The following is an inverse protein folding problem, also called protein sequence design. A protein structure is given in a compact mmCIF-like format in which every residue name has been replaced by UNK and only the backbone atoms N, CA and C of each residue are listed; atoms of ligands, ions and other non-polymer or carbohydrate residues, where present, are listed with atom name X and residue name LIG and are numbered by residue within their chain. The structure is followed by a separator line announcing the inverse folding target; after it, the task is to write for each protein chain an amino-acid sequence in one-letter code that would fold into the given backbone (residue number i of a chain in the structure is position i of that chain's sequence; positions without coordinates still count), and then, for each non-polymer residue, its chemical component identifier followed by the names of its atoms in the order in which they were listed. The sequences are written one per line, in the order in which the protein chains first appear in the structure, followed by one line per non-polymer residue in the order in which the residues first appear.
data_IF_342218082403
#
_entry.id   IF_342218082403
#
_cell.length_a   1.000
_cell.length_b   1.000
_cell.length_c   1.000
_cell.angle_alpha   90.00
_cell.angle_beta   90.00
_cell.angle_gamma   90.00
#
_symmetry.space_group_name_H-M   'P 1'
#
loop_
_entity.id
_entity.type
_entity.pdbx_description
1 polymer ?
#
# COMPACT_ATOMS: atom_id res chain seq x y z
N UNK A 1 -0.69 -20.39 6.10
CA UNK A 1 0.75 -20.40 6.68
C UNK A 1 1.65 -20.21 5.20
N UNK A 2 2.24 -19.47 4.85
CA UNK A 2 2.89 -18.49 3.46
C UNK A 2 4.27 -19.53 3.52
N UNK A 3 4.08 -20.50 2.29
CA UNK A 3 4.93 -21.52 1.99
C UNK A 3 6.98 -20.97 2.77
N UNK A 4 7.53 -21.79 3.59
CA UNK A 4 8.62 -21.31 3.63
C UNK A 4 9.70 -20.56 2.30
N UNK A 5 9.62 -21.21 1.21
CA UNK A 5 9.86 -20.58 0.10
C UNK A 5 9.60 -19.44 -0.30
N UNK A 6 8.41 -19.21 0.00
CA UNK A 6 7.95 -17.68 -0.68
C UNK A 6 8.30 -16.93 0.29
N UNK A 7 8.62 -17.16 1.63
CA UNK A 7 9.20 -16.20 2.18
C UNK A 7 10.81 -16.09 2.12
N UNK A 8 11.51 -17.07 2.06
CA UNK A 8 12.79 -16.92 1.12
C UNK A 8 13.12 -16.00 0.24
N UNK A 9 11.98 -16.19 -0.86
CA UNK A 9 12.13 -15.23 -2.12
C UNK A 9 11.54 -14.07 -1.94
N UNK A 10 10.76 -13.58 -0.92
CA UNK A 10 10.42 -12.35 -0.90
C UNK A 10 11.73 -11.91 0.25
N UNK A 11 12.78 -12.54 1.09
CA UNK A 11 13.46 -12.28 1.67
C UNK A 11 14.47 -11.55 0.76
N UNK A 12 15.11 -12.69 -0.50
CA UNK A 12 15.81 -12.17 -1.57
C UNK A 12 15.78 -11.29 -2.01
N UNK A 13 14.66 -11.16 -2.32
CA UNK A 13 13.84 -9.57 -3.02
C UNK A 13 14.71 -8.33 -2.41
N UNK A 14 13.69 -8.56 -1.28
CA UNK A 14 13.92 -6.84 -0.22
C UNK A 14 15.46 -6.68 0.05
N UNK A 15 16.35 -7.57 0.08
CA UNK A 15 17.72 -7.50 0.02
C UNK A 15 18.03 -7.10 -1.26
N UNK A 16 17.98 -7.64 -2.27
CA UNK A 16 18.41 -7.19 -3.89
C UNK A 16 17.84 -5.50 -4.12
N UNK A 17 16.62 -5.40 -3.50
CA UNK A 17 15.85 -4.27 -3.66
C UNK A 17 16.48 -2.90 -3.03
N UNK A 18 16.72 -3.31 -2.06
CA UNK A 18 17.60 -2.56 -0.56
C UNK A 18 18.95 -2.27 -1.18
N UNK A 19 19.91 -3.19 -1.46
CA UNK A 19 21.51 -2.54 -1.83
C UNK A 19 21.46 -1.86 -3.31
N UNK A 20 20.04 -2.27 -4.04
CA UNK A 20 20.42 -1.63 -5.04
C UNK A 20 20.02 -0.19 -4.95
N UNK A 21 18.72 0.25 -4.44
CA UNK A 21 18.09 1.60 -4.30
C UNK A 21 18.79 2.15 -3.14
N UNK A 22 20.09 1.79 -2.31
CA UNK A 22 20.45 2.47 -1.63
C UNK A 22 22.20 3.56 -2.32
N UNK A 23 22.66 2.82 -2.91
CA UNK A 23 23.32 3.34 -4.15
C UNK A 23 22.74 3.82 -5.37
N UNK A 24 21.76 3.54 -5.70
CA UNK A 24 21.03 4.68 -6.76
C UNK A 24 20.56 6.09 -6.67
N UNK A 25 20.57 6.65 -7.73
CA UNK A 25 20.26 8.29 -8.48
C UNK A 25 18.96 7.92 -8.60
N UNK A 26 18.03 8.45 -7.14
CA UNK A 26 16.77 8.03 -7.39
C UNK A 26 15.67 9.87 -7.21
N UNK A 27 14.72 9.68 -7.80
CA UNK A 27 13.77 11.16 -7.38
C UNK A 27 12.99 10.76 -6.10
N UNK A 28 13.06 11.25 -5.46
CA UNK A 28 12.28 11.54 -4.13
C UNK A 28 11.14 12.24 -4.16
N UNK A 29 9.81 11.97 -3.89
CA UNK A 29 8.54 13.20 -4.00
C UNK A 29 8.04 13.05 -2.38
N UNK A 30 7.72 12.16 -1.73
CA UNK A 30 7.83 12.47 -0.37
C UNK A 30 8.48 11.67 0.66
N UNK A 31 8.27 12.50 1.62
CA UNK A 31 9.63 12.26 3.40
C UNK A 31 8.46 12.06 4.46
N UNK A 32 8.68 11.02 4.91
CA UNK A 32 7.68 10.88 6.15
C UNK A 32 8.30 10.24 7.20
N UNK A 33 8.08 10.56 8.74
CA UNK A 33 8.79 9.97 9.88
C UNK A 33 7.47 9.02 9.58
N UNK A 34 7.92 7.95 10.57
CA UNK A 34 6.68 6.75 10.40
C UNK A 34 7.02 6.13 11.59
N UNK A 35 8.36 6.35 12.55
CA UNK A 35 8.83 5.96 13.55
C UNK A 35 9.99 6.15 14.60
N UNK A 36 10.28 6.10 16.12
CA UNK A 36 11.11 6.51 16.07
C UNK A 36 11.59 5.12 17.25
N UNK A 37 12.77 4.67 17.40
CA UNK A 37 13.17 3.99 18.49
C UNK A 37 13.30 5.08 19.91
N UNK A 38 12.46 4.13 21.05
CA UNK A 38 12.60 4.65 22.35
C UNK A 38 14.15 4.22 23.12
N UNK A 39 14.01 5.05 24.01
CA UNK A 39 15.46 4.77 25.14
C UNK A 39 15.54 3.23 25.60
N UNK A 40 14.69 2.41 25.40
CA UNK A 40 14.76 0.72 25.42
C UNK A 40 14.79 -0.09 24.65
N UNK A 41 15.37 0.87 23.56
CA UNK A 41 15.52 0.02 21.84
C UNK A 41 14.31 -0.31 21.29
N UNK A 42 13.21 -0.29 21.93
CA UNK A 42 11.84 -0.53 20.92
C UNK A 42 11.57 0.55 20.28
N UNK A 43 11.36 0.07 19.33
CA UNK A 43 10.87 1.27 17.85
C UNK A 43 9.15 1.22 17.80
N UNK A 44 8.82 2.50 18.18
CA UNK A 44 7.14 2.93 18.02
C UNK A 44 6.90 3.04 16.67
N UNK A 45 6.23 2.10 15.28
CA UNK A 45 5.85 3.01 14.35
C UNK A 45 4.70 2.78 13.98
N UNK A 46 4.60 3.78 13.15
CA UNK A 46 2.89 4.23 12.91
C UNK A 46 2.67 3.82 11.58
N UNK A 47 1.67 2.99 11.54
CA UNK A 47 1.16 2.51 10.09
C UNK A 47 -0.47 3.28 9.84
N UNK A 48 -0.27 3.72 9.08
CA UNK A 48 -1.62 4.66 8.12
C UNK A 48 -1.57 4.41 6.79
N UNK A 49 -3.05 4.62 6.38
CA UNK A 49 -2.94 4.44 4.95
C UNK A 49 -2.41 5.85 3.72
N UNK A 50 -2.39 7.48 4.45
CA UNK A 50 -1.64 8.25 3.73
C UNK A 50 -0.52 8.88 4.32
N UNK A 51 0.05 8.63 5.78
CA UNK A 51 1.18 9.38 6.08
C UNK A 51 1.44 10.60 5.82
N UNK A 52 0.01 11.01 5.54
CA UNK A 52 -0.17 12.90 5.68
C UNK A 52 -0.19 13.48 7.20
N UNK A 53 0.57 14.31 7.06
CA UNK A 53 -0.06 15.66 8.39
C UNK A 53 -0.05 14.93 10.07
N UNK A 54 0.58 13.52 10.25
CA UNK A 54 0.46 13.20 11.51
C UNK A 54 1.93 13.62 12.22
N UNK A 55 1.98 14.70 13.71
CA UNK A 55 3.02 14.20 14.29
C UNK A 55 3.32 12.77 14.91
N UNK A 56 4.16 12.51 14.85
CA UNK A 56 4.53 10.90 15.38
C UNK A 56 4.67 11.59 17.62
N UNK A 57 4.27 10.95 18.11
CA UNK A 57 4.40 11.39 19.43
C UNK A 57 6.18 11.31 19.89
N UNK A 58 6.66 11.68 19.84
CA UNK A 58 8.12 12.02 20.06
C UNK A 58 8.94 11.51 21.20
N UNK A 59 9.80 10.14 21.18
CA UNK A 59 10.85 10.31 22.09
C UNK A 59 11.73 11.16 21.05
N UNK A 60 12.23 12.07 22.06
CA UNK A 60 13.36 12.65 21.60
C UNK A 60 15.00 12.42 21.45
N UNK A 61 14.63 11.00 21.33
CA UNK A 61 16.28 10.31 21.37
C UNK A 61 15.82 8.78 20.34
N UNK A 62 16.87 8.48 19.95
CA UNK A 62 17.36 7.02 18.95
C UNK A 62 17.40 7.24 17.86
N UNK A 63 16.88 6.25 17.18
CA UNK A 63 17.29 5.80 15.09
C UNK A 63 15.74 6.34 14.85
N UNK A 64 15.71 6.90 13.79
CA UNK A 64 14.01 7.56 12.89
C UNK A 64 14.13 6.40 11.95
N UNK A 65 12.66 5.88 12.05
CA UNK A 65 12.10 5.13 10.79
C UNK A 65 11.77 6.50 9.66
N UNK A 66 11.93 6.34 8.36
CA UNK A 66 11.38 7.15 7.09
C UNK A 66 10.62 6.58 6.51
N UNK A 67 9.86 6.63 6.08
CA UNK A 67 9.27 6.29 4.59
C UNK A 67 9.72 7.17 3.27
N UNK A 68 10.51 6.95 2.36
CA UNK A 68 10.61 7.79 1.30
C UNK A 68 9.91 7.19 -0.03
N UNK A 69 9.31 7.70 -0.62
CA UNK A 69 8.25 7.44 -1.65
C UNK A 69 8.78 8.23 -3.02
N UNK A 70 9.39 8.19 -4.37
CA UNK A 70 10.02 8.27 -5.11
C UNK A 70 9.79 7.71 -6.88
N UNK A 71 10.24 7.76 -7.22
CA UNK A 71 10.40 7.00 -8.75
C UNK A 71 11.84 6.60 -9.05
N UNK A 72 12.32 6.00 -10.28
CA UNK A 72 13.74 5.67 -10.13
C UNK A 72 13.66 5.76 -11.98
N UNK A 73 14.91 6.63 -12.10
CA UNK A 73 14.60 7.32 -13.85
C UNK A 73 14.59 6.46 -14.86
N UNK A 74 14.31 6.49 -15.85
CA UNK A 74 14.61 5.32 -17.04
C UNK A 74 15.76 5.03 -17.40
N UNK A 75 16.71 6.05 -17.46
CA UNK A 75 18.24 5.91 -17.45
C UNK A 75 18.72 4.88 -16.58
N UNK A 76 18.49 4.55 -15.45
CA UNK A 76 19.07 4.01 -14.33
C UNK A 76 18.64 2.54 -14.64
N UNK A 77 16.91 2.78 -14.83
CA UNK A 77 16.68 1.79 -15.28
C UNK A 77 17.02 0.50 -16.39
N UNK A 78 17.71 1.48 -17.57
CA UNK A 78 18.29 0.93 -18.52
C UNK A 78 19.41 0.28 -18.38
N UNK A 79 20.40 0.95 -17.90
CA UNK A 79 21.79 0.60 -17.50
C UNK A 79 21.93 -0.53 -16.18
N UNK A 80 20.71 -0.47 -15.51
CA UNK A 80 20.77 -1.91 -14.37
C UNK A 80 19.47 -2.64 -14.51
N UNK A 81 20.48 -3.79 -15.43
CA UNK A 81 19.38 -4.70 -15.82
C UNK A 81 18.72 -5.69 -14.35
N UNK A 82 19.61 -6.15 -13.49
CA UNK A 82 18.75 -6.19 -11.87
C UNK A 82 17.96 -5.38 -11.66
N UNK A 83 18.27 -4.28 -11.42
CA UNK A 83 17.22 -3.16 -10.93
C UNK A 83 15.95 -3.46 -11.54
N UNK A 84 16.03 -3.27 -12.89
CA UNK A 84 15.05 -3.63 -13.95
C UNK A 84 14.25 -5.00 -13.73
N UNK A 85 15.05 -6.03 -13.48
CA UNK A 85 14.25 -7.50 -12.96
C UNK A 85 13.46 -7.20 -11.90
N UNK A 86 13.82 -6.21 -11.01
CA UNK A 86 13.24 -6.38 -9.68
C UNK A 86 12.40 -5.62 -9.72
N UNK A 87 12.18 -4.57 -10.38
CA UNK A 87 10.93 -3.69 -11.03
C UNK A 87 9.78 -3.98 -11.29
N UNK A 88 10.16 -5.46 -11.91
CA UNK A 88 8.76 -6.60 -13.05
C UNK A 88 8.38 -5.87 -14.07
N UNK A 89 8.02 -7.29 -14.78
CA UNK A 89 7.68 -6.75 -16.35
C UNK A 89 6.22 -6.00 -16.58
N UNK A 90 5.79 -5.62 -15.77
CA UNK A 90 4.60 -5.23 -15.57
C UNK A 90 4.91 -3.17 -15.49
N UNK A 91 5.99 -2.94 -15.03
CA UNK A 91 6.26 -1.68 -14.70
C UNK A 91 7.02 -1.04 -15.99
N UNK A 92 7.27 -2.00 -17.35
CA UNK A 92 8.63 -2.41 -18.04
C UNK A 92 8.03 -2.07 -19.21
N UNK A 93 6.89 -1.25 -19.88
CA UNK A 93 6.81 -1.12 -21.11
C UNK A 93 7.68 -0.56 -22.00
N UNK A 94 7.53 -0.28 -23.27
CA UNK A 94 8.21 0.19 -24.36
C UNK A 94 8.39 1.78 -23.91
N UNK A 95 7.23 2.53 -22.97
CA UNK A 95 7.26 3.97 -22.84
C UNK A 95 7.86 3.79 -21.44
N UNK A 96 8.09 3.31 -20.41
CA UNK A 96 8.34 3.35 -18.99
C UNK A 96 9.37 4.68 -19.04
N UNK A 97 8.98 5.57 -18.50
CA UNK A 97 9.69 6.56 -18.19
C UNK A 97 10.47 6.56 -16.57
N UNK A 98 9.40 6.16 -15.79
CA UNK A 98 10.22 5.43 -14.59
C UNK A 98 9.40 4.83 -13.73
N UNK A 99 9.61 3.83 -12.35
CA UNK A 99 9.56 3.18 -11.67
C UNK A 99 9.09 3.55 -10.48
N UNK A 100 7.90 3.65 -9.77
CA UNK A 100 7.55 4.27 -8.32
C UNK A 100 8.13 3.12 -7.88
N UNK A 101 8.80 3.82 -6.43
CA UNK A 101 9.18 2.85 -5.27
C UNK A 101 8.39 3.22 -3.55
N UNK A 102 8.68 2.87 -2.73
CA UNK A 102 8.72 3.38 -1.57
C UNK A 102 9.51 2.30 -1.01
N UNK A 103 10.60 3.34 -0.03
CA UNK A 103 11.49 2.62 0.96
C UNK A 103 11.02 2.96 2.02
N UNK A 104 11.72 2.00 3.08
CA UNK A 104 11.92 2.39 4.69
C UNK A 104 13.29 2.17 4.83
N UNK A 105 13.49 3.60 5.27
CA UNK A 105 14.95 3.96 5.84
C UNK A 105 15.05 4.46 6.97
N UNK A 106 16.12 3.25 8.13
CA UNK A 106 16.26 3.87 9.30
C UNK A 106 17.12 4.95 9.49
N UNK A 107 17.68 5.90 9.88
CA UNK A 107 18.52 7.05 10.06
C UNK A 107 19.03 6.95 11.68
N UNK A 108 20.22 6.64 11.64
CA UNK A 108 20.73 6.97 13.27
C UNK A 108 20.06 8.04 14.01
N UNK A 109 20.37 8.34 14.95
CA UNK A 109 20.03 9.85 15.90
C UNK A 109 21.42 10.48 15.76
N UNK A 110 22.48 10.30 14.95
CA UNK A 110 23.77 11.17 14.59
C UNK A 110 23.68 11.65 13.37
N UNK A 111 22.93 11.03 12.57
CA UNK A 111 22.72 11.16 11.00
C UNK A 111 21.22 11.98 10.74
N UNK A 112 20.35 12.42 11.42
CA UNK A 112 18.97 12.86 11.37
C UNK A 112 18.84 14.10 10.75
N UNK A 113 20.06 15.12 11.14
CA UNK A 113 20.33 16.16 11.61
C UNK A 113 20.39 16.50 9.72
N UNK A 114 21.31 15.85 9.39
CA UNK A 114 22.26 15.36 8.06
C UNK A 114 21.17 15.45 6.80
N UNK A 115 20.48 14.02 7.63
CA UNK A 115 19.07 13.61 6.10
C UNK A 115 18.18 14.65 6.32
N UNK A 116 17.89 15.34 7.32
CA UNK A 116 16.74 16.53 7.14
C UNK A 116 17.35 17.76 6.60
N UNK A 117 18.19 18.17 6.78
CA UNK A 117 18.79 19.40 5.35
C UNK A 117 19.44 18.89 4.34
N UNK A 118 19.54 17.63 4.19
CA UNK A 118 19.43 17.27 2.42
C UNK A 118 18.67 16.83 1.70
N UNK A 119 18.07 15.78 2.56
CA UNK A 119 16.48 15.25 2.23
C UNK A 119 15.69 16.31 2.41
N UNK A 120 15.38 15.76 3.67
CA UNK A 120 13.76 16.22 3.83
C UNK A 120 13.30 17.60 3.47
N UNK A 121 13.82 18.63 3.90
CA UNK A 121 13.85 19.97 3.78
C UNK A 121 13.69 20.33 1.70
N UNK A 122 14.69 19.14 1.47
CA UNK A 122 14.38 19.15 -0.47
C UNK A 122 13.21 19.03 -0.51
N UNK A 123 12.86 17.73 -0.43
CA UNK A 123 11.60 16.93 -0.82
C UNK A 123 10.35 17.53 -0.88
N UNK A 124 10.15 18.68 0.68
CA UNK A 124 8.88 19.51 0.74
C UNK A 124 8.72 20.71 0.25
N UNK A 125 9.84 21.13 -0.89
CA UNK A 125 9.62 22.34 -1.25
C UNK A 125 9.08 22.12 -2.81
N UNK A 126 8.26 22.82 -3.23
CA UNK A 126 8.07 23.14 -4.43
C UNK A 126 7.62 22.51 -5.42
N UNK A 127 7.08 20.79 -4.96
CA UNK A 127 6.99 20.04 -5.94
C UNK A 127 7.85 19.56 -6.97
N UNK A 128 9.22 20.07 -7.02
CA UNK A 128 10.17 20.03 -7.52
C UNK A 128 11.08 18.64 -7.38
N UNK A 129 11.36 18.30 -8.29
CA UNK A 129 11.53 16.25 -8.24
C UNK A 129 13.24 17.08 -7.25
N UNK A 130 13.02 16.08 -6.63
CA UNK A 130 14.79 15.91 -5.52
C UNK A 130 15.20 14.66 -6.35
N UNK A 131 16.59 14.46 -6.48
CA UNK A 131 17.56 13.70 -6.87
C UNK A 131 18.27 13.16 -6.07
N UNK A 132 18.55 11.97 -5.47
CA UNK A 132 19.09 11.70 -3.80
C UNK A 132 20.00 10.80 -4.76
N UNK A 133 21.40 10.64 -4.45
CA UNK A 133 22.08 9.75 -5.58
C UNK A 133 22.87 8.58 -4.68
N UNK A 134 23.00 8.51 -3.07
CA UNK A 134 22.86 7.23 -2.65
C UNK A 134 22.36 7.71 -0.79
N UNK A 135 20.99 6.75 -0.99
CA UNK A 135 20.31 7.07 0.29
C UNK A 135 21.63 6.01 1.80
N UNK A 136 22.06 4.70 1.01
CA UNK A 136 22.96 4.54 2.00
C UNK A 136 23.94 5.40 2.65
N UNK A 137 24.43 6.73 2.30
CA UNK A 137 25.00 7.08 2.85
C UNK A 137 24.15 7.64 4.30
N UNK A 138 22.73 8.17 4.48
CA UNK A 138 22.33 8.22 5.20
C UNK A 138 21.63 7.06 6.61
N UNK A 139 21.37 5.89 6.01
CA UNK A 139 20.70 5.05 7.18
C UNK A 139 20.40 3.57 6.20
N UNK A 140 20.11 2.81 6.99
CA UNK A 140 20.25 1.31 6.46
C UNK A 140 18.37 1.35 6.06
N UNK A 141 18.71 0.86 4.86
CA UNK A 141 17.28 0.56 3.88
C UNK A 141 16.43 -0.69 4.34
N UNK A 142 15.36 -1.25 5.07
CA UNK A 142 15.01 -2.10 5.68
C UNK A 142 14.24 -2.71 5.12
N UNK A 143 13.26 -1.88 4.52
CA UNK A 143 12.35 -2.60 3.28
C UNK A 143 12.44 -1.40 2.32
N UNK A 144 12.19 -2.52 0.67
CA UNK A 144 11.99 -1.83 -0.59
C UNK A 144 10.34 -2.85 -1.25
N UNK A 145 9.69 -1.56 -1.67
CA UNK A 145 8.45 -1.68 -2.39
C UNK A 145 8.44 -1.23 -4.16
N UNK A 146 8.44 -2.61 -4.65
CA UNK A 146 8.05 -1.55 -6.06
C UNK A 146 6.61 -1.70 -5.93
N UNK A 147 5.47 -0.76 -5.93
CA UNK A 147 3.94 -1.08 -6.43
C UNK A 147 4.42 -1.54 -7.91
N UNK A 148 2.98 -1.92 -7.73
CA UNK A 148 2.67 -3.27 -9.08
C UNK A 148 3.73 -4.16 -9.80
N UNK A 149 4.95 -4.18 -8.70
CA UNK A 149 5.73 -4.80 -8.82
C UNK A 149 5.61 -6.93 -8.33
N UNK A 150 6.47 -7.36 -8.63
CA UNK A 150 6.56 -8.97 -8.10
C UNK A 150 5.20 -9.53 -6.90
N UNK A 151 5.78 -8.19 -5.87
CA UNK A 151 5.50 -9.09 -4.41
C UNK A 151 4.38 -8.04 -3.81
N UNK A 152 4.06 -7.17 -5.08
CA UNK A 152 3.15 -6.16 -4.37
C UNK A 152 2.21 -6.27 -3.99
N UNK A 153 1.22 -7.60 -4.23
CA UNK A 153 -0.02 -7.89 -4.35
C UNK A 153 -0.11 -8.95 -2.71
N UNK A 154 1.13 -8.91 -2.55
CA UNK A 154 0.78 -9.40 -0.79
C UNK A 154 1.62 -8.29 -0.03
N UNK A 155 1.91 -7.82 -0.25
CA UNK A 155 2.53 -6.83 0.60
C UNK A 155 1.71 -6.15 2.11
N UNK A 156 2.27 -6.05 3.15
CA UNK A 156 1.52 -5.59 4.70
C UNK A 156 2.43 -4.98 4.84
N UNK A 157 2.65 -3.51 4.96
CA UNK A 157 3.44 -2.47 5.70
C UNK A 157 3.62 -3.05 7.40
N UNK A 158 2.48 -3.47 7.72
CA UNK A 158 3.33 -3.84 9.34
C UNK A 158 3.91 -5.20 9.64
N UNK A 159 3.59 -6.66 8.83
CA UNK A 159 3.97 -7.60 8.72
C UNK A 159 5.63 -7.99 8.69
N UNK A 160 5.71 -6.73 6.86
CA UNK A 160 6.80 -7.09 6.07
C UNK A 160 7.68 -6.32 7.25
N UNK A 161 6.88 -5.01 7.57
CA UNK A 161 8.58 -4.34 8.65
C UNK A 161 9.02 -5.01 9.89
N UNK A 162 7.58 -5.65 10.31
CA UNK A 162 8.42 -6.77 11.08
C UNK A 162 9.50 -7.65 11.21
N UNK A 163 9.21 -8.62 9.95
CA UNK A 163 10.12 -9.72 9.27
C UNK A 163 11.36 -8.83 9.13
N UNK A 164 11.21 -7.64 8.21
CA UNK A 164 12.84 -7.51 7.08
C UNK A 164 13.54 -6.83 8.04
N UNK A 165 12.80 -5.95 8.86
CA UNK A 165 13.66 -4.55 9.47
C UNK A 165 14.61 -5.27 10.80
N UNK A 166 14.08 -6.10 11.22
CA UNK A 166 15.44 -6.98 12.24
C UNK A 166 15.34 -5.91 13.52
N UNK A 167 14.35 -4.96 14.03
CA UNK A 167 13.86 -4.12 14.59
C UNK A 167 12.71 -4.79 16.03
N UNK A 168 13.19 -4.59 16.87
CA UNK A 168 11.77 -4.74 18.10
C UNK A 168 11.08 -3.72 17.60
N UNK A 169 9.77 -4.12 16.97
CA UNK A 169 8.35 -3.13 16.98
C UNK A 169 7.13 -2.98 17.77
N UNK A 170 6.90 -2.04 17.47
CA UNK A 170 5.38 -1.71 18.50
C UNK A 170 4.89 -0.70 17.22
N UNK A 171 3.62 -1.47 16.94
CA UNK A 171 2.22 -1.01 16.26
C UNK A 171 1.51 0.07 16.83
N UNK A 172 1.37 1.20 16.03
CA UNK A 172 0.14 2.03 15.76
C UNK A 172 -0.94 2.28 14.74
N UNK A 173 -1.20 1.23 15.10
CA UNK A 173 -2.53 1.13 13.58
C UNK A 173 -3.68 2.21 14.14
N UNK A 174 -3.50 3.40 13.04
CA UNK A 174 -4.49 4.52 13.34
C UNK A 174 -6.01 4.18 12.58
N UNK A 175 -6.80 3.66 13.45
CA UNK A 175 -8.14 3.41 12.89
C UNK A 175 -8.82 4.80 12.22
N UNK A 176 -8.92 4.90 11.08
CA UNK A 176 -9.75 5.96 10.45
C UNK A 176 -10.73 5.47 11.11
N UNK A 177 -11.72 6.63 11.60
CA UNK A 177 -13.43 6.85 11.64
C UNK A 177 -13.57 6.41 10.37
N UNK A 178 -14.83 5.92 10.67
CA UNK A 178 -15.81 5.07 9.01
C UNK A 178 -16.19 7.18 9.08
N UNK A 179 -15.83 7.60 7.83
CA UNK A 179 -16.37 8.97 7.57
C UNK A 179 -18.00 9.09 7.76
N UNK A 180 -18.80 9.85 8.87
CA UNK A 180 -19.90 10.17 9.11
C UNK A 180 -20.40 11.16 7.86
N UNK A 181 -20.13 11.02 6.85
CA UNK A 181 -20.98 11.49 5.60
C UNK A 181 -21.60 10.36 4.70
N UNK A 182 -22.61 9.38 5.02
CA UNK A 182 -23.43 8.86 4.74
C UNK A 182 -24.68 9.49 4.79
N UNK A 183 -24.63 10.74 4.05
CA UNK A 183 -25.85 11.96 3.81
C UNK A 183 -26.75 11.12 2.63
N UNK A 184 -26.48 10.13 2.39
CA UNK A 184 -27.16 9.56 1.21
C UNK A 184 -28.48 8.75 1.30
N UNK A 185 -29.19 8.24 2.56
CA UNK A 185 -30.43 7.07 2.39
C UNK A 185 -31.83 8.02 3.15
N UNK A 186 -31.50 9.30 2.34
CA UNK A 186 -33.17 9.83 2.34
C UNK A 186 -33.51 10.37 1.17
N UNK A 187 -32.90 10.03 -0.01
CA UNK A 187 -33.16 10.47 -1.73
C UNK A 187 -34.40 8.94 -2.12
N UNK A 188 -35.63 9.26 -1.80
CA UNK A 188 -36.72 9.11 -2.32
C UNK A 188 -36.73 9.56 -3.78
N UNK A 189 -36.95 9.04 -4.80
CA UNK A 189 -37.53 9.04 -5.92
C UNK A 189 -38.87 9.67 -5.84
N UNK A 190 -39.54 11.00 -6.07
CA UNK A 190 -40.55 11.75 -6.26
C UNK A 190 -40.82 11.98 -7.76
N UNK A 191 -41.32 10.81 -8.16
CA UNK A 191 -41.99 10.94 -9.66
C UNK A 191 -42.76 11.77 -9.63
N UNK A 192 -42.77 12.53 -11.32
CA UNK A 192 -44.13 12.88 -12.15
C UNK A 192 -44.40 14.78 -11.27
N UNK A 193 -43.95 15.32 -12.47
CA UNK A 193 -44.69 16.17 -13.04
C UNK A 193 -44.11 17.33 -13.84
N UNK A 194 -44.38 17.49 -14.94
CA UNK A 194 -44.05 18.48 -16.33
C UNK A 194 -44.37 20.25 -15.65
N UNK A 195 -43.84 20.87 -15.96
CA UNK A 195 -43.59 22.11 -17.30
C UNK A 195 -42.69 23.17 -16.91
N UNK A 196 -42.23 23.71 -17.64
CA UNK A 196 -41.53 25.32 -18.20
C UNK A 196 -41.35 25.74 -17.30
N UNK A 197 -39.81 26.63 -17.58
CA UNK A 197 -39.42 28.07 -17.68
C UNK A 197 -38.41 28.45 -16.61
N UNK A 198 -37.01 29.22 -17.55
CA UNK A 198 -36.23 30.18 -16.94
C UNK A 198 -36.34 30.68 -15.84
N UNK A 199 -35.36 30.36 -14.97
CA UNK A 199 -34.56 31.72 -14.11
C UNK A 199 -33.50 31.76 -13.39
N UNK A 200 -32.28 31.91 -13.36
CA UNK A 200 -31.28 32.62 -12.57
C UNK A 200 -31.57 32.21 -11.21
N UNK A 201 -30.97 32.53 -10.48
CA UNK A 201 -30.15 32.95 -9.11
C UNK A 201 -29.94 32.08 -7.94
N UNK A 202 -28.56 32.05 -7.52
CA UNK A 202 -28.18 31.95 -5.91
C UNK A 202 -28.76 30.95 -5.39
N UNK A 203 -28.23 31.43 -3.83
CA UNK A 203 -28.05 30.38 -2.53
C UNK A 203 -27.30 29.13 -2.67
N UNK A 204 -26.31 28.48 -2.03
CA UNK A 204 -26.21 28.99 -0.86
C UNK A 204 -24.68 29.10 -0.66
N UNK A 205 -23.78 29.93 -0.35
CA UNK A 205 -22.97 29.98 0.75
C UNK A 205 -23.43 30.38 1.88
N UNK A 206 -22.68 29.07 2.90
CA UNK A 206 -22.93 29.58 4.42
C UNK A 206 -22.71 27.86 5.21
N UNK A 207 -21.48 27.58 5.70
CA UNK A 207 -21.47 26.93 6.59
C UNK A 207 -20.13 27.19 7.35
N UNK A 208 -19.75 27.86 8.09
CA UNK A 208 -18.36 27.97 9.02
C UNK A 208 -19.01 27.97 10.38
N UNK A 209 -18.39 27.26 10.93
CA UNK A 209 -18.45 26.67 12.91
C UNK A 209 -17.47 27.70 12.80
N UNK A 210 -17.68 28.68 13.71
CA UNK A 210 -17.40 29.61 14.56
C UNK A 210 -17.10 28.78 16.49
N UNK A 211 -16.04 29.37 16.74
CA UNK A 211 -15.72 28.71 17.96
C UNK A 211 -16.20 29.53 18.92
N UNK A 212 -16.10 28.91 20.09
CA UNK A 212 -16.82 29.34 21.30
C UNK A 212 -15.77 28.44 22.85
N UNK A 213 -15.44 29.12 23.44
CA UNK A 213 -14.03 29.61 24.70
C UNK A 213 -14.96 29.12 25.78
N UNK A 214 -14.00 28.82 27.25
CA UNK A 214 -14.44 28.97 28.75
C UNK A 214 -14.71 28.00 28.88
N UNK A 215 -14.41 27.31 30.41
CA UNK A 215 -13.28 27.78 31.05
C UNK A 215 -13.70 26.65 32.73
N UNK A 216 -11.99 26.63 33.09
CA UNK A 216 -12.23 25.68 34.27
C UNK A 216 -13.06 24.55 35.18
N UNK A 217 -12.53 23.88 36.21
CA UNK A 217 -11.50 23.82 36.80
C UNK A 217 -10.96 22.08 37.67
N UNK A 218 -10.40 22.40 38.22
CA UNK A 218 -10.27 21.24 39.55
C UNK A 218 -10.05 19.77 39.95
N UNK A 219 -8.83 19.23 40.17
CA UNK A 219 -8.18 18.31 41.10
C UNK A 219 -8.94 16.97 41.04
N UNK A 220 -7.96 16.01 41.15
CA UNK A 220 -7.60 14.36 41.74
C UNK A 220 -8.69 13.33 41.91
N UNK A 221 -8.62 12.21 41.48
CA UNK A 221 -8.16 10.50 42.11
C UNK A 221 -7.93 10.14 41.22
N UNK A 222 -6.96 8.81 42.02
CA UNK A 222 -5.74 7.88 40.79
C UNK A 222 -6.44 6.62 41.64
N UNK A 223 -7.58 5.70 41.22
CA UNK A 223 -8.43 4.67 41.43
C UNK A 223 -9.19 3.95 40.35
N UNK A 224 -8.66 3.86 39.19
CA UNK A 224 -9.37 3.17 37.81
C UNK A 224 -8.98 2.57 36.97
N UNK A 225 -7.50 1.82 37.18
CA UNK A 225 -6.97 1.11 36.75
C UNK A 225 -6.80 -0.59 36.44
N UNK A 226 -8.03 -0.86 36.92
CA UNK A 226 -8.48 -2.50 37.14
C UNK A 226 -9.31 -2.57 36.22
N UNK A 227 -10.30 -2.30 36.09
CA UNK A 227 -11.83 -2.45 35.45
C UNK A 227 -11.82 -2.38 33.96
N UNK A 228 -10.81 -1.37 33.34
CA UNK A 228 -11.12 -0.84 32.08
C UNK A 228 -10.02 -2.27 30.93
N UNK A 229 -9.49 -3.36 32.05
CA UNK A 229 -8.57 -4.27 31.60
C UNK A 229 -9.04 -5.94 31.15
N UNK A 230 -10.44 -5.73 31.81
CA UNK A 230 -11.33 -7.04 31.22
C UNK A 230 -12.05 -7.03 30.06
N UNK A 231 -12.51 -5.53 29.71
CA UNK A 231 -13.13 -4.99 28.44
C UNK A 231 -13.15 -4.96 27.26
N UNK A 232 -11.16 -5.06 27.46
CA UNK A 232 -10.43 -4.87 26.05
C UNK A 232 -10.07 -6.11 25.55
N UNK A 233 -10.32 -7.11 26.10
CA UNK A 233 -9.79 -9.13 26.08
C UNK A 233 -11.39 -9.38 25.14
N UNK A 234 -12.74 -9.23 25.85
CA UNK A 234 -13.76 -9.20 25.11
C UNK A 234 -14.03 -8.34 23.85
N UNK A 235 -13.51 -7.37 23.68
CA UNK A 235 -13.87 -6.46 22.88
C UNK A 235 -12.68 -6.30 21.81
N UNK A 236 -11.41 -7.37 21.87
CA UNK A 236 -10.72 -7.85 20.89
C UNK A 236 -11.54 -9.38 19.77
N UNK A 237 -11.93 -9.86 21.17
CA UNK A 237 -12.89 -11.47 20.83
C UNK A 237 -13.47 -10.81 19.83
N UNK A 238 -14.84 -10.48 20.16
CA UNK A 238 -15.78 -9.58 19.54
C UNK A 238 -15.15 -8.71 17.86
N UNK A 239 -14.46 -8.25 17.74
CA UNK A 239 -13.77 -7.41 16.74
C UNK A 239 -12.77 -8.69 15.53
N UNK A 240 -12.55 -9.59 16.45
CA UNK A 240 -11.86 -10.52 15.40
C UNK A 240 -12.82 -11.59 14.38
N UNK A 241 -14.23 -11.60 14.76
CA UNK A 241 -15.07 -12.17 13.75
C UNK A 241 -15.43 -11.93 12.84
N UNK A 242 -15.60 -10.18 12.42
CA UNK A 242 -15.69 -9.60 11.34
C UNK A 242 -14.34 -9.75 10.30
N UNK A 243 -13.17 -9.74 10.79
CA UNK A 243 -12.01 -9.91 9.84
C UNK A 243 -12.24 -11.23 9.28
N UNK A 244 -12.59 -12.40 9.88
CA UNK A 244 -12.49 -14.15 9.91
C UNK A 244 -13.51 -13.91 8.84
N UNK A 245 -14.69 -13.53 8.61
CA UNK A 245 -16.21 -13.28 7.56
C UNK A 245 -15.44 -12.54 6.41
N UNK A 246 -14.82 -11.75 6.72
CA UNK A 246 -14.26 -10.80 5.28
C UNK A 246 -13.04 -11.41 4.91
N UNK A 247 -12.25 -12.16 5.03
CA UNK A 247 -11.59 -13.49 4.79
C UNK A 247 -12.15 -14.56 4.08
N UNK A 248 -12.92 -14.94 4.57
CA UNK A 248 -13.97 -16.19 4.20
C UNK A 248 -14.70 -15.38 2.87
N UNK A 249 -15.47 -14.31 2.46
CA UNK A 249 -15.92 -13.96 1.91
C UNK A 249 -14.90 -13.48 0.45
N UNK A 250 -13.71 -13.10 0.59
CA UNK A 250 -12.58 -13.37 -0.09
C UNK A 250 -12.59 -14.47 -0.57
N UNK A 251 -11.90 -15.58 0.24
CA UNK A 251 -11.78 -16.88 -0.25
C UNK A 251 -12.92 -17.15 -1.08
N UNK A 252 -13.83 -17.21 -1.00
CA UNK A 252 -15.00 -17.84 -1.73
C UNK A 252 -15.19 -17.33 -2.91
N UNK A 253 -15.24 -15.80 -3.34
CA UNK A 253 -14.91 -15.09 -4.33
C UNK A 253 -13.46 -15.62 -5.51
N UNK A 254 -12.35 -15.94 -4.31
CA UNK A 254 -11.14 -16.13 -5.15
C UNK A 254 -11.53 -17.74 -6.04
N UNK A 255 -12.22 -18.48 -5.35
CA UNK A 255 -13.20 -20.13 -5.42
C UNK A 255 -13.93 -19.91 -6.50
N UNK A 256 -14.59 -18.91 -6.72
CA UNK A 256 -16.18 -18.81 -7.93
C UNK A 256 -15.13 -18.53 -9.03
N UNK A 257 -14.18 -17.61 -9.03
CA UNK A 257 -13.13 -16.83 -10.12
C UNK A 257 -12.26 -18.15 -10.42
N UNK A 258 -11.85 -19.21 -9.70
CA UNK A 258 -10.82 -20.04 -10.31
C UNK A 258 -12.10 -20.92 -10.85
N UNK A 259 -13.35 -21.47 -10.64
CA UNK A 259 -14.40 -22.52 -11.22
C UNK A 259 -14.71 -21.94 -12.39
N UNK A 260 -14.63 -20.46 -12.62
CA UNK A 260 -15.45 -19.82 -13.97
C UNK A 260 -14.56 -20.20 -14.93
N UNK A 261 -12.51 -19.97 -14.74
CA UNK A 261 -11.87 -20.06 -15.25
C UNK A 261 -11.68 -21.37 -15.93
N UNK A 262 -11.86 -22.54 -14.94
CA UNK A 262 -11.69 -23.98 -15.22
C UNK A 262 -12.94 -24.18 -16.22
N UNK A 263 -14.36 -24.07 -16.05
CA UNK A 263 -15.03 -24.17 -17.39
C UNK A 263 -14.85 -23.25 -18.43
N UNK A 264 -15.04 -22.02 -18.68
CA UNK A 264 -13.75 -21.49 -19.67
C UNK A 264 -13.29 -22.55 -20.26
N UNK A 265 -11.68 -22.83 -19.62
CA UNK A 265 -11.12 -24.15 -20.57
C UNK A 265 -11.25 -24.95 -20.80
N UNK A 266 -12.53 -26.02 -20.24
CA UNK A 266 -12.59 -26.87 -20.69
C UNK A 266 -13.68 -26.81 -21.92
N UNK A 267 -14.52 -25.60 -21.87
CA UNK A 267 -15.46 -25.24 -23.33
C UNK A 267 -14.52 -24.66 -24.07
N UNK A 268 -13.21 -24.41 -24.11
CA UNK A 268 -12.33 -24.26 -25.34
C UNK A 268 -11.80 -25.16 -25.69
N UNK A 269 -11.33 -26.25 -24.72
CA UNK A 269 -10.78 -27.39 -24.86
C UNK A 269 -11.84 -28.24 -26.06
N UNK A 270 -13.04 -28.24 -25.20
CA UNK A 270 -14.29 -28.98 -26.46
C UNK A 270 -14.12 -28.46 -27.87
N UNK A 271 -14.48 -27.09 -28.02
CA UNK A 271 -14.37 -26.12 -28.88
C UNK A 271 -13.34 -26.22 -29.82
N UNK A 272 -12.21 -26.53 -29.65
CA UNK A 272 -11.06 -26.98 -30.34
C UNK A 272 -10.97 -28.37 -30.50
N UNK A 273 -11.79 -29.34 -30.16
CA UNK A 273 -11.78 -30.62 -30.51
C UNK A 273 -12.87 -30.99 -31.63
N UNK A 274 -13.68 -30.71 -30.82
CA UNK A 274 -14.93 -30.19 -32.94
C UNK A 274 -14.25 -29.72 -33.94
N UNK A 275 -13.47 -28.52 -33.94
CA UNK A 275 -12.53 -27.64 -35.03
C UNK A 275 -11.72 -28.87 -35.62
N UNK A 276 -10.93 -29.57 -34.88
CA UNK A 276 -10.09 -30.25 -35.47
C UNK A 276 -10.70 -31.37 -36.07
N UNK A 277 -11.49 -32.25 -35.23
CA UNK A 277 -12.21 -33.45 -35.63
C UNK A 277 -13.15 -32.68 -37.19
N UNK A 278 -13.78 -31.90 -37.29
CA UNK A 278 -14.12 -30.77 -38.95
C UNK A 278 -13.13 -30.87 -39.37
N UNK A 279 -11.93 -30.55 -39.49
CA UNK A 279 -10.65 -30.44 -40.22
C UNK A 279 -10.58 -32.04 -40.66
N UNK A 280 -10.67 -32.56 -39.94
CA UNK A 280 -10.41 -34.09 -40.06
C UNK A 280 -11.16 -34.98 -41.04
N UNK A 281 -12.09 -34.55 -41.01
CA UNK A 281 -12.84 -35.33 -42.26
C UNK A 281 -12.90 -34.57 -43.43
N UNK A 282 -12.91 -33.08 -43.43
CA UNK A 282 -12.64 -32.51 -45.26
C UNK A 282 -11.47 -32.41 -45.98
N UNK A 283 -9.89 -33.38 -44.78
CA UNK A 283 -9.28 -33.89 -45.61
C UNK A 283 -9.32 -35.57 -46.08
N UNK A 284 -9.86 -35.87 -45.10
CA UNK A 284 -10.63 -37.65 -45.67
C UNK A 284 -11.20 -37.58 -47.14
N UNK A 285 -12.42 -36.18 -46.90
CA UNK A 285 -12.81 -36.34 -48.59
C UNK A 285 -11.79 -36.01 -49.15
N UNK A 286 -10.84 -34.60 -49.16
CA UNK A 286 -10.35 -34.61 -50.28
C UNK A 286 -9.09 -35.68 -51.06
N UNK A 287 -8.86 -36.30 -49.68
CA UNK A 287 -7.89 -37.29 -49.97
C UNK A 287 -8.69 -38.50 -51.06
N UNK A 288 -10.15 -38.73 -50.48
CA UNK A 288 -11.39 -40.02 -51.48
C UNK A 288 -10.87 -39.19 -52.56
N UNK A 289 -11.08 -37.99 -52.91
CA UNK A 289 -11.07 -37.64 -54.38
C UNK A 289 -9.94 -37.70 -55.20
N UNK A 290 -8.71 -37.58 -54.78
CA UNK A 290 -7.78 -37.49 -55.64
C UNK A 290 -6.96 -39.01 -55.86
N UNK A 291 -7.87 -39.90 -55.23
CA UNK A 291 -7.04 -41.51 -55.48
C UNK A 291 -8.33 -42.09 -56.52
N UNK A 292 -9.43 -41.39 -56.89
CA UNK A 292 -10.06 -41.79 -58.18
C UNK A 292 -9.54 -41.34 -59.36
#
# INVERSE_FOLDING_TARGET
MLNRQYIRGRTTYNLSLCNKLSICAVNLKSCYVIGNTGPRGKTLVRVTQTHKDEKLPIPNTGDTIFLLKGNIPAYILRDDPELRRLTGKRNLGPFTRSAHFHIYLVVSESKIDEFRQDVSSNVDRDGKVFTCGNLGYYGDLVLGRIPGGPYDCAFNECRDLEYFSGLDLDFVVSKQKPDDSSCCQSCIPRSTKQDNTQNDSSCCQSCIPRSTKQDDTRRQRPEMRQVLAWDYDLQSAVNSQGFVEEEHARAQEREEREQRYRVRAEVMTELMDISVAGIERDLNIIQSHMNK
#
